data_IF_248442687293
#
_entry.id   IF_248442687293
#
_cell.length_a   1.000
_cell.length_b   1.000
_cell.length_c   1.000
_cell.angle_alpha   90.00
_cell.angle_beta   90.00
_cell.angle_gamma   90.00
#
_symmetry.space_group_name_H-M   'P 1'
#
loop_
_entity.id
_entity.type
_entity.pdbx_description
1 polymer ?
#
# COMPACT_ATOMS: atom_id res chain seq x y z
N UNK A 1 -14.37 31.52 28.17
CA UNK A 1 -14.57 30.89 26.49
C UNK A 1 -12.87 30.18 26.20
N UNK A 2 -12.68 29.20 26.54
CA UNK A 2 -11.00 28.95 26.26
C UNK A 2 -11.21 28.58 24.61
N UNK A 3 -10.18 29.07 23.88
CA UNK A 3 -10.01 29.00 22.77
C UNK A 3 -8.53 27.93 22.56
N UNK A 4 -8.92 26.48 22.58
CA UNK A 4 -7.51 25.77 22.71
C UNK A 4 -7.10 25.87 20.84
N UNK A 5 -5.74 26.35 20.54
CA UNK A 5 -5.42 26.41 19.23
C UNK A 5 -4.75 25.23 18.76
N UNK A 6 -5.07 24.22 18.55
CA UNK A 6 -4.54 23.30 18.05
C UNK A 6 -3.48 23.50 17.00
N UNK A 7 -2.00 23.70 17.25
CA UNK A 7 -1.14 24.04 16.41
C UNK A 7 -0.59 22.78 16.02
N UNK A 8 -0.69 22.59 14.50
CA UNK A 8 -0.06 21.66 13.76
C UNK A 8 1.91 22.05 13.69
N UNK A 9 2.03 21.20 14.44
CA UNK A 9 3.90 21.29 14.77
C UNK A 9 3.87 19.53 13.48
N UNK A 10 4.87 19.91 12.41
CA UNK A 10 5.03 19.26 11.18
C UNK A 10 6.61 18.30 12.12
N UNK A 11 6.31 17.24 12.33
CA UNK A 11 7.23 16.51 12.48
C UNK A 11 8.14 15.80 11.55
N UNK A 12 9.03 16.25 11.21
CA UNK A 12 9.70 16.22 10.25
C UNK A 12 10.88 14.68 11.07
N UNK A 13 10.31 13.60 10.51
CA UNK A 13 10.93 12.29 11.14
C UNK A 13 12.21 11.87 10.14
N UNK A 14 13.16 12.46 10.68
CA UNK A 14 14.65 11.84 9.66
C UNK A 14 14.17 10.37 9.80
N UNK A 15 13.58 10.32 8.52
CA UNK A 15 13.83 8.49 7.61
C UNK A 15 15.81 8.58 7.36
N UNK A 16 15.94 7.86 8.20
CA UNK A 16 17.67 7.25 7.76
C UNK A 16 18.27 7.28 6.68
N UNK A 17 18.80 7.82 6.01
CA UNK A 17 19.27 7.93 5.03
C UNK A 17 19.65 6.24 4.40
N UNK A 18 19.32 5.49 5.05
CA UNK A 18 19.81 4.44 4.83
C UNK A 18 18.54 3.43 4.13
N UNK A 19 17.44 3.88 3.99
CA UNK A 19 16.17 3.26 3.69
C UNK A 19 16.11 3.79 2.25
N UNK A 20 16.02 2.90 1.49
CA UNK A 20 15.48 3.31 -0.04
C UNK A 20 14.56 3.54 -0.20
N UNK A 21 14.10 4.43 -1.71
CA UNK A 21 12.64 4.99 -1.78
C UNK A 21 11.78 3.94 -2.05
N UNK A 22 10.74 4.14 -1.85
CA UNK A 22 9.79 3.08 -1.79
C UNK A 22 9.26 3.40 -3.21
N UNK A 23 9.11 1.86 -4.11
CA UNK A 23 8.25 2.11 -5.72
C UNK A 23 7.13 2.54 -5.46
N UNK A 24 6.12 2.64 -4.46
CA UNK A 24 4.81 2.91 -4.92
C UNK A 24 4.12 3.91 -3.20
N UNK A 25 3.78 4.83 -3.59
CA UNK A 25 3.10 6.01 -2.35
C UNK A 25 1.66 5.75 -1.80
N UNK A 26 1.42 5.60 -0.76
CA UNK A 26 -0.06 5.83 -0.34
C UNK A 26 -1.07 6.69 -0.77
N UNK A 27 -1.91 5.68 -1.60
CA UNK A 27 -2.36 6.66 -2.35
C UNK A 27 -2.51 6.40 -3.97
N UNK A 28 -1.40 6.07 -4.52
CA UNK A 28 -1.36 5.42 -5.50
C UNK A 28 -2.44 4.21 -6.02
N UNK A 29 -2.82 4.28 -7.18
CA UNK A 29 -3.50 2.89 -8.22
C UNK A 29 -2.38 2.44 -8.55
N UNK A 30 -2.82 0.72 -8.22
CA UNK A 30 -1.97 -0.14 -8.57
C UNK A 30 -3.02 -0.91 -9.21
N UNK A 31 -2.60 -2.15 -10.15
CA UNK A 31 -2.51 -3.38 -9.86
C UNK A 31 -2.16 -4.89 -9.32
N UNK A 32 -2.92 -5.39 -8.21
CA UNK A 32 -2.03 -6.74 -8.28
C UNK A 32 -2.39 -8.30 -8.43
N UNK A 33 -1.30 -8.68 -8.56
CA UNK A 33 -1.58 -10.16 -8.93
C UNK A 33 -1.89 -10.86 -8.11
N UNK A 34 -2.98 -11.10 -7.56
CA UNK A 34 -3.90 -12.19 -6.75
C UNK A 34 -4.59 -13.33 -6.84
N UNK A 35 -5.14 -14.35 -6.59
CA UNK A 35 -5.39 -15.41 -6.46
C UNK A 35 -7.13 -14.99 -6.47
N UNK A 36 -7.91 -15.08 -7.50
CA UNK A 36 -9.30 -15.24 -7.29
C UNK A 36 -10.59 -15.84 -6.51
N UNK A 37 -10.09 -16.75 -5.66
CA UNK A 37 -10.81 -17.37 -5.13
C UNK A 37 -9.82 -17.75 -3.90
N UNK A 38 -10.43 -18.05 -2.54
CA UNK A 38 -9.26 -18.94 -1.79
C UNK A 38 -9.78 -20.45 -2.05
N UNK A 39 -10.88 -21.05 -2.60
CA UNK A 39 -10.88 -21.87 -2.52
C UNK A 39 -10.10 -22.51 -4.10
N UNK A 40 -9.54 -22.19 -5.07
CA UNK A 40 -8.47 -21.96 -6.08
C UNK A 40 -7.50 -21.08 -6.32
N UNK A 41 -6.62 -21.10 -4.94
CA UNK A 41 -5.34 -20.43 -5.08
C UNK A 41 -4.58 -20.19 -6.47
N UNK A 42 -4.81 -21.50 -7.45
CA UNK A 42 -4.08 -21.83 -8.57
C UNK A 42 -4.56 -20.57 -9.25
N UNK A 43 -5.85 -20.03 -9.48
CA UNK A 43 -5.92 -18.90 -10.24
C UNK A 43 -6.17 -17.72 -9.77
N UNK A 44 -5.16 -16.91 -10.87
CA UNK A 44 -4.98 -15.35 -10.36
C UNK A 44 -4.64 -15.03 -11.19
N UNK A 45 -5.42 -13.73 -11.06
CA UNK A 45 -5.59 -12.29 -11.88
C UNK A 45 -5.07 -10.90 -11.71
N UNK A 46 -5.08 -9.82 -12.37
CA UNK A 46 -4.50 -8.57 -12.01
C UNK A 46 -5.93 -7.91 -11.17
N UNK A 47 -5.60 -7.51 -10.38
CA UNK A 47 -7.14 -6.76 -9.73
C UNK A 47 -6.65 -5.31 -9.50
N UNK A 48 -7.48 -4.65 -9.91
CA UNK A 48 -7.34 -2.74 -9.48
C UNK A 48 -7.38 -2.74 -8.08
N UNK A 49 -6.57 -1.72 -6.90
CA UNK A 49 -5.93 -1.61 -6.16
C UNK A 49 -5.52 -0.17 -5.82
N UNK A 50 -5.78 -0.10 -4.26
CA UNK A 50 -4.88 1.27 -4.08
C UNK A 50 -3.85 1.28 -2.56
N UNK A 51 -3.08 1.59 -2.85
CA UNK A 51 -1.98 1.21 -1.59
C UNK A 51 -2.44 2.10 -0.61
N UNK A 52 -2.64 1.61 0.43
CA UNK A 52 -3.00 2.45 1.87
C UNK A 52 -2.24 2.73 2.70
N UNK A 53 -0.83 1.58 2.91
CA UNK A 53 0.18 1.29 3.76
C UNK A 53 1.28 1.01 2.92
N UNK A 54 2.35 0.94 3.77
CA UNK A 54 4.17 0.45 3.64
C UNK A 54 4.57 0.54 4.49
N UNK A 55 5.26 -0.54 4.64
CA UNK A 55 6.45 -0.97 5.90
C UNK A 55 7.83 -1.50 5.12
N UNK A 56 8.86 -1.11 5.44
CA UNK A 56 10.11 -1.13 5.23
C UNK A 56 10.67 -2.15 6.52
N UNK A 57 10.18 -3.70 5.75
CA UNK A 57 11.18 -4.26 6.94
C UNK A 57 12.41 -5.21 6.23
N UNK A 58 13.91 -5.85 6.71
CA UNK A 58 15.01 -6.71 6.07
C UNK A 58 15.20 -6.14 4.79
N UNK A 59 14.97 -4.61 4.22
CA UNK A 59 15.79 -4.09 3.22
C UNK A 59 14.55 -4.59 1.92
N UNK A 60 13.28 -5.02 2.63
CA UNK A 60 12.08 -4.99 1.55
C UNK A 60 11.33 -4.00 1.89
N UNK A 61 10.92 -3.32 0.96
CA UNK A 61 9.46 -2.79 0.87
C UNK A 61 8.22 -3.43 0.86
N UNK A 62 7.45 -3.66 1.89
CA UNK A 62 6.05 -4.44 1.34
C UNK A 62 5.06 -3.30 1.48
N UNK A 63 3.52 -3.51 1.10
CA UNK A 63 2.40 -2.64 0.35
C UNK A 63 1.62 -3.40 1.13
N UNK A 64 0.49 -2.30 2.09
CA UNK A 64 -1.02 -2.56 2.11
C UNK A 64 -1.98 -2.01 0.53
N UNK A 65 -2.53 -2.61 0.47
CA UNK A 65 -3.58 -2.81 -0.50
C UNK A 65 -4.72 -3.09 -0.40
N UNK A 66 -5.66 -2.03 -0.57
CA UNK A 66 -7.49 -2.39 -0.19
C UNK A 66 -7.71 -2.04 -2.00
N UNK A 67 -8.43 -3.34 -2.74
CA UNK A 67 -8.66 -3.72 -4.01
C UNK A 67 -10.37 -3.26 -4.18
N UNK A 68 -10.13 -2.62 -5.29
CA UNK A 68 -11.32 -1.50 -5.75
C UNK A 68 -12.46 -2.24 -6.39
N UNK A 69 -12.78 -4.05 -6.75
CA UNK A 69 -13.79 -4.09 -7.20
C UNK A 69 -14.02 -5.64 -6.91
N UNK A 70 -13.67 -5.89 -5.69
CA UNK A 70 -13.94 -6.93 -5.50
C UNK A 70 -14.27 -6.92 -4.22
N UNK A 71 -15.92 -7.64 -4.29
CA UNK A 71 -16.86 -7.19 -2.85
C UNK A 71 -16.62 -8.19 -1.86
N UNK A 72 -15.46 -8.62 -1.49
CA UNK A 72 -15.16 -9.61 -0.79
C UNK A 72 -13.44 -9.85 -0.69
N UNK A 73 -12.30 -8.93 -1.17
CA UNK A 73 -11.24 -9.13 -1.25
C UNK A 73 -10.60 -7.97 -0.38
N UNK A 74 -10.10 -8.19 1.34
CA UNK A 74 -9.88 -7.14 2.28
C UNK A 74 -8.71 -6.58 1.50
N UNK A 75 -8.55 -5.73 3.12
CA UNK A 75 -6.83 -4.98 2.69
C UNK A 75 -5.69 -5.95 2.84
N UNK A 76 -4.79 -6.27 2.30
CA UNK A 76 -3.94 -6.99 2.19
C UNK A 76 -2.56 -6.61 2.08
N UNK A 77 -1.77 -7.76 2.60
CA UNK A 77 -0.11 -6.71 2.18
C UNK A 77 0.23 -7.68 0.91
N UNK A 78 0.90 -6.83 0.29
CA UNK A 78 1.52 -7.32 -0.93
C UNK A 78 3.17 -7.02 -1.13
N UNK A 79 3.74 -7.81 -2.01
CA UNK A 79 5.38 -7.54 -2.49
C UNK A 79 4.61 -6.76 -3.65
N UNK A 80 6.09 -5.88 -3.67
CA UNK A 80 6.22 -4.67 -4.91
C UNK A 80 6.41 -5.53 -5.94
N UNK A 81 6.77 -6.71 -6.00
CA UNK A 81 7.35 -7.81 -7.38
C UNK A 81 5.60 -7.86 -7.83
N UNK A 82 4.11 -8.38 -7.04
CA UNK A 82 2.75 -8.47 -7.27
C UNK A 82 2.30 -7.02 -7.92
N UNK A 83 2.54 -6.10 -8.03
CA UNK A 83 2.04 -4.79 -7.95
C UNK A 83 2.62 -4.12 -9.53
N UNK A 84 1.61 -3.55 -9.96
CA UNK A 84 2.10 -2.71 -11.32
C UNK A 84 0.90 -1.49 -11.55
N UNK A 85 1.88 -0.05 -11.67
CA UNK A 85 1.74 1.26 -11.60
C UNK A 85 0.49 1.31 -12.64
N UNK A 86 -0.83 1.51 -11.97
CA UNK A 86 -1.64 1.99 -13.13
C UNK A 86 -1.16 3.11 -14.19
N UNK A 87 -1.26 4.29 -13.49
CA UNK A 87 -0.92 5.46 -14.04
C UNK A 87 0.63 6.14 -13.37
N UNK A 88 1.56 7.04 -14.04
CA UNK A 88 2.79 7.21 -13.91
C UNK A 88 2.44 8.87 -13.39
#
# INVERSE_FOLDING_TARGET
MIVTQIERRKIELFVSTDIPLPEYRIGQLVEVFSSVSLDNPSEKRWFPARVTGMEHSYSKWSYQVQFLNCSGQGIEWVNPEDMWLLEP
#
